data_IF_245202002614
#
_entry.id   IF_245202002614
#
_cell.length_a   1.000
_cell.length_b   1.000
_cell.length_c   1.000
_cell.angle_alpha   90.00
_cell.angle_beta   90.00
_cell.angle_gamma   90.00
#
_symmetry.space_group_name_H-M   'P 1'
#
loop_
_entity.id
_entity.type
_entity.pdbx_description
1 polymer ?
#
# COMPACT_ATOMS: atom_id res chain seq x y z
N UNK A 1 -12.63 -20.96 -6.28
CA UNK A 1 -11.26 -21.65 -6.97
C UNK A 1 -11.27 -22.84 -5.71
N UNK A 2 -10.51 -24.18 -6.71
CA UNK A 2 -10.46 -25.27 -6.01
C UNK A 2 -8.51 -24.68 -5.83
N UNK A 3 -8.48 -25.38 -4.45
CA UNK A 3 -6.92 -25.25 -4.22
C UNK A 3 -5.89 -26.49 -4.61
N UNK A 4 -4.92 -26.86 -5.08
CA UNK A 4 -4.33 -28.12 -5.42
C UNK A 4 -3.07 -27.89 -5.03
N UNK A 5 -2.56 -28.94 -4.24
CA UNK A 5 -1.27 -29.51 -3.79
C UNK A 5 0.00 -28.99 -5.12
N UNK A 6 -0.55 -28.69 -5.96
CA UNK A 6 0.57 -28.03 -7.11
C UNK A 6 1.99 -27.12 -6.60
N UNK A 7 3.42 -28.17 -7.30
CA UNK A 7 4.65 -27.13 -6.83
C UNK A 7 4.17 -25.67 -6.92
N UNK A 8 4.77 -24.92 -6.52
CA UNK A 8 5.09 -23.36 -6.37
C UNK A 8 6.19 -23.57 -7.87
N UNK A 9 5.51 -22.73 -9.36
CA UNK A 9 6.20 -22.44 -10.63
C UNK A 9 7.37 -21.84 -9.95
N UNK A 10 8.73 -22.24 -10.22
CA UNK A 10 10.32 -21.32 -10.26
C UNK A 10 10.87 -21.29 -11.58
N UNK A 11 11.32 -20.12 -11.53
CA UNK A 11 12.05 -19.77 -12.77
C UNK A 11 13.30 -19.49 -12.48
N UNK A 12 14.93 -20.10 -12.81
CA UNK A 12 16.26 -19.57 -12.66
C UNK A 12 16.94 -19.07 -13.19
N UNK A 13 17.28 -17.71 -13.24
CA UNK A 13 17.59 -16.91 -14.84
C UNK A 13 18.97 -16.09 -14.25
N UNK A 14 20.39 -16.21 -15.51
CA UNK A 14 21.43 -15.49 -14.99
C UNK A 14 20.89 -14.78 -16.17
N UNK A 15 21.46 -13.24 -15.94
CA UNK A 15 21.34 -11.85 -16.43
C UNK A 15 22.94 -11.37 -16.71
N UNK A 16 23.82 -11.82 -17.99
CA UNK A 16 25.00 -11.02 -18.55
C UNK A 16 24.60 -10.03 -18.81
N UNK A 17 23.37 -9.01 -19.47
CA UNK A 17 23.55 -8.22 -19.58
C UNK A 17 23.73 -6.62 -18.85
N UNK A 18 23.24 -6.85 -17.52
CA UNK A 18 22.90 -5.94 -16.47
C UNK A 18 24.61 -6.14 -15.93
N UNK A 19 25.23 -5.00 -15.51
CA UNK A 19 26.63 -4.53 -14.48
C UNK A 19 25.68 -4.79 -13.35
N UNK A 20 24.62 -4.00 -12.70
CA UNK A 20 24.24 -4.12 -11.61
C UNK A 20 22.55 -3.55 -11.74
N UNK A 21 21.79 -4.40 -10.43
CA UNK A 21 20.70 -3.92 -10.09
C UNK A 21 20.58 -2.14 -10.86
N UNK A 22 19.38 -2.48 -11.69
CA UNK A 22 19.43 -0.81 -12.14
C UNK A 22 18.62 0.66 -11.14
N UNK A 23 17.71 -0.34 -10.28
CA UNK A 23 17.01 0.89 -9.45
C UNK A 23 17.78 1.20 -8.29
N UNK A 24 17.54 2.31 -8.29
CA UNK A 24 18.31 3.03 -6.62
C UNK A 24 16.93 2.60 -5.07
N UNK A 25 17.74 3.07 -4.68
CA UNK A 25 16.84 2.73 -3.25
C UNK A 25 15.18 3.01 -3.32
N UNK A 26 14.47 3.46 -3.85
CA UNK A 26 12.80 3.83 -4.39
C UNK A 26 12.27 2.46 -4.44
N UNK A 27 11.94 2.56 -3.30
CA UNK A 27 10.88 1.41 -2.74
C UNK A 27 9.59 0.98 -4.14
N UNK A 28 8.88 1.76 -4.21
CA UNK A 28 8.02 2.13 -5.87
C UNK A 28 8.49 2.60 -7.05
N UNK A 29 8.14 1.80 -7.79
CA UNK A 29 8.72 1.89 -8.85
C UNK A 29 7.39 1.71 -10.08
N UNK A 30 7.34 3.17 -10.04
CA UNK A 30 5.93 2.96 -11.73
C UNK A 30 6.65 3.33 -12.83
N UNK A 31 7.29 4.22 -12.88
CA UNK A 31 7.71 4.92 -14.29
C UNK A 31 8.98 4.00 -15.09
N UNK A 32 9.37 2.79 -13.85
CA UNK A 32 10.50 1.84 -14.58
C UNK A 32 9.52 0.52 -14.13
N UNK A 33 8.55 0.45 -14.24
CA UNK A 33 7.54 -0.96 -14.67
C UNK A 33 7.88 -1.86 -15.85
N UNK A 34 8.36 -1.18 -17.04
CA UNK A 34 8.30 -2.54 -18.14
C UNK A 34 9.51 -2.77 -17.68
N UNK A 35 10.88 -2.33 -17.25
CA UNK A 35 12.17 -2.31 -16.95
C UNK A 35 12.00 -3.58 -15.77
N UNK A 36 11.35 -3.43 -14.97
CA UNK A 36 10.89 -4.40 -13.55
C UNK A 36 10.09 -5.58 -14.29
N UNK A 37 9.22 -5.70 -15.26
CA UNK A 37 8.98 -7.19 -15.88
C UNK A 37 9.54 -8.36 -16.08
N UNK A 38 10.58 -7.42 -16.65
CA UNK A 38 11.95 -8.71 -16.90
C UNK A 38 11.91 -9.81 -15.82
N UNK A 39 11.60 -8.85 -14.06
CA UNK A 39 11.78 -9.91 -12.75
C UNK A 39 10.80 -10.89 -12.47
N UNK A 40 9.78 -10.74 -13.62
CA UNK A 40 8.36 -11.39 -13.24
C UNK A 40 8.32 -12.52 -13.79
N UNK A 41 7.61 -13.60 -13.44
CA UNK A 41 6.73 -14.52 -14.25
C UNK A 41 5.53 -14.16 -13.24
N UNK A 42 4.69 -12.81 -14.61
CA UNK A 42 2.88 -12.58 -13.50
C UNK A 42 2.38 -13.92 -13.81
N UNK A 43 1.12 -13.81 -13.06
CA UNK A 43 0.00 -14.50 -12.49
C UNK A 43 -0.77 -14.14 -13.61
N UNK A 44 -1.22 -14.75 -14.43
CA UNK A 44 -2.16 -14.38 -15.36
C UNK A 44 -3.17 -14.16 -15.07
N UNK A 45 -3.72 -12.85 -13.95
CA UNK A 45 -5.05 -12.21 -13.69
C UNK A 45 -6.45 -12.51 -14.43
N UNK A 46 -5.82 -12.62 -15.77
CA UNK A 46 -7.35 -12.45 -16.92
C UNK A 46 -7.79 -14.54 -16.85
N UNK A 47 -6.89 -15.24 -17.02
CA UNK A 47 -6.72 -16.79 -16.28
C UNK A 47 -7.78 -16.82 -15.39
N UNK A 48 -7.59 -16.41 -14.34
CA UNK A 48 -7.76 -16.63 -13.15
C UNK A 48 -9.28 -16.45 -12.52
N UNK A 49 -9.33 -14.95 -13.32
CA UNK A 49 -11.04 -14.58 -14.08
C UNK A 49 -11.49 -15.54 -14.75
N UNK A 50 -11.45 -16.02 -15.48
CA UNK A 50 -11.86 -17.40 -16.45
C UNK A 50 -11.81 -18.24 -15.55
N UNK A 51 -11.49 -18.43 -14.35
CA UNK A 51 -11.43 -19.30 -13.33
C UNK A 51 -10.66 -21.41 -14.05
N UNK A 52 -9.79 -20.48 -15.08
CA UNK A 52 -8.66 -21.69 -15.29
C UNK A 52 -8.14 -22.35 -14.25
N UNK A 53 -8.01 -23.71 -14.20
CA UNK A 53 -7.32 -24.65 -13.32
C UNK A 53 -6.17 -24.65 -13.07
N UNK A 54 -5.50 -24.29 -14.35
CA UNK A 54 -3.81 -24.24 -14.48
C UNK A 54 -2.96 -23.06 -14.14
N UNK A 55 -4.07 -22.07 -13.93
CA UNK A 55 -2.95 -20.72 -13.55
C UNK A 55 -2.73 -20.80 -12.08
N UNK A 56 -1.59 -20.90 -12.13
CA UNK A 56 -0.56 -20.61 -10.74
C UNK A 56 -0.80 -19.20 -9.56
N UNK A 57 -1.43 -19.54 -8.25
CA UNK A 57 -1.63 -18.27 -7.84
C UNK A 57 0.22 -17.68 -7.40
N UNK A 58 0.74 -18.50 -7.07
CA UNK A 58 1.73 -17.58 -7.02
C UNK A 58 2.86 -18.27 -7.65
N UNK A 59 4.10 -17.61 -8.27
CA UNK A 59 4.90 -17.75 -8.90
C UNK A 59 6.42 -16.73 -8.44
N UNK A 60 7.96 -17.50 -8.74
CA UNK A 60 8.70 -16.83 -8.18
C UNK A 60 9.72 -17.17 -9.29
N UNK A 61 10.23 -15.74 -9.95
CA UNK A 61 11.46 -16.18 -10.35
C UNK A 61 12.97 -15.27 -9.38
N UNK A 62 14.06 -16.23 -9.78
CA UNK A 62 15.31 -15.66 -9.30
C UNK A 62 16.33 -15.27 -10.43
N UNK A 63 16.84 -14.42 -10.21
CA UNK A 63 17.44 -13.80 -11.27
C UNK A 63 18.96 -13.60 -10.29
N UNK A 64 20.01 -14.19 -11.02
CA UNK A 64 21.59 -13.57 -10.62
C UNK A 64 21.97 -12.56 -11.83
N UNK A 65 22.31 -11.58 -11.35
CA UNK A 65 23.40 -10.87 -12.32
C UNK A 65 24.56 -10.93 -12.05
N UNK A 66 25.56 -11.44 -12.88
CA UNK A 66 26.55 -11.64 -13.24
C UNK A 66 27.30 -11.20 -12.48
N UNK A 67 27.71 -10.12 -13.41
CA UNK A 67 28.51 -8.79 -13.33
C UNK A 67 28.84 -8.49 -11.94
N UNK A 68 27.55 -8.38 -10.83
CA UNK A 68 27.83 -7.82 -9.37
C UNK A 68 27.64 -8.92 -8.00
N UNK A 69 27.04 -9.54 -8.80
CA UNK A 69 26.80 -11.23 -7.87
C UNK A 69 25.46 -10.66 -7.15
N UNK A 70 24.67 -10.04 -8.01
CA UNK A 70 23.26 -9.40 -6.93
C UNK A 70 22.32 -10.36 -7.77
N UNK A 71 21.22 -11.11 -6.54
CA UNK A 71 20.44 -11.89 -6.07
C UNK A 71 18.98 -11.17 -6.55
N UNK A 72 18.22 -11.53 -7.61
CA UNK A 72 16.62 -10.79 -6.94
C UNK A 72 15.48 -11.88 -7.23
N UNK A 73 14.57 -11.54 -6.56
CA UNK A 73 13.39 -12.66 -6.13
C UNK A 73 12.47 -12.32 -6.63
N UNK A 74 11.85 -12.02 -7.78
CA UNK A 74 10.26 -11.28 -8.16
C UNK A 74 9.10 -12.62 -8.06
N UNK A 75 8.49 -11.93 -7.06
CA UNK A 75 7.42 -12.51 -6.64
C UNK A 75 5.97 -11.79 -7.41
N UNK A 76 5.27 -12.83 -7.98
CA UNK A 76 4.24 -12.52 -8.45
C UNK A 76 3.40 -13.24 -7.79
N UNK A 77 2.34 -12.78 -7.07
CA UNK A 77 1.48 -13.41 -6.23
C UNK A 77 -0.42 -12.65 -6.58
N UNK A 78 -1.11 -13.83 -6.89
CA UNK A 78 -1.99 -13.49 -6.27
C UNK A 78 -3.22 -12.66 -5.43
N UNK A 79 -3.84 -11.69 -5.72
CA UNK A 79 -4.19 -11.21 -4.85
C UNK A 79 -5.21 -11.47 -4.15
N UNK A 80 -5.91 -12.55 -4.51
CA UNK A 80 -7.04 -13.83 -4.19
C UNK A 80 -6.48 -14.72 -2.86
N UNK A 81 -5.02 -14.82 -2.96
CA UNK A 81 -4.38 -15.75 -2.06
C UNK A 81 -4.54 -14.58 -0.06
N UNK A 82 -4.38 -13.88 -1.02
CA UNK A 82 -4.16 -12.58 0.83
C UNK A 82 -3.71 -11.59 -0.15
N UNK A 83 -3.41 -10.48 1.32
CA UNK A 83 -3.34 -9.77 1.04
C UNK A 83 -1.86 -9.07 1.64
N UNK A 84 -1.04 -7.91 1.42
CA UNK A 84 0.13 -7.77 2.06
C UNK A 84 0.57 -8.62 3.07
N UNK A 85 -0.16 -8.49 4.27
CA UNK A 85 0.54 -9.44 5.42
C UNK A 85 0.97 -10.60 5.13
N UNK A 86 -0.02 -11.23 4.73
CA UNK A 86 0.04 -12.76 4.16
C UNK A 86 1.21 -12.73 3.15
N UNK A 87 1.02 -11.92 2.13
CA UNK A 87 2.08 -12.48 1.35
C UNK A 87 3.79 -12.39 2.27
N UNK A 88 3.54 -11.51 2.95
CA UNK A 88 4.91 -11.16 3.64
C UNK A 88 4.94 -12.25 5.08
N UNK A 89 4.17 -12.82 5.42
CA UNK A 89 4.25 -13.96 6.39
C UNK A 89 4.28 -14.99 5.51
N UNK A 90 3.86 -15.61 4.67
CA UNK A 90 4.93 -16.93 3.51
C UNK A 90 6.35 -16.30 3.03
N UNK A 91 6.84 -14.73 2.93
CA UNK A 91 7.94 -14.28 2.38
C UNK A 91 9.36 -14.54 4.07
N UNK A 92 8.76 -13.92 4.80
CA UNK A 92 9.58 -13.81 5.70
C UNK A 92 9.43 -15.47 6.52
N UNK A 93 8.79 -16.57 6.23
CA UNK A 93 8.54 -17.84 6.67
C UNK A 93 9.93 -18.57 5.51
N UNK A 94 9.74 -18.43 4.32
CA UNK A 94 10.58 -18.95 3.34
C UNK A 94 12.16 -18.40 3.38
N UNK A 95 12.24 -17.02 4.19
CA UNK A 95 13.65 -16.50 4.06
C UNK A 95 14.03 -17.28 5.69
N UNK A 96 13.25 -17.03 6.27
CA UNK A 96 13.86 -18.10 7.92
C UNK A 96 14.63 -19.55 7.57
N UNK A 97 13.32 -20.59 6.97
CA UNK A 97 13.72 -21.37 6.03
C UNK A 97 15.31 -21.45 5.44
N UNK A 98 15.31 -20.40 4.33
CA UNK A 98 16.81 -20.77 3.72
C UNK A 98 17.63 -20.49 5.03
N UNK A 99 17.43 -19.72 5.89
CA UNK A 99 18.93 -19.36 6.91
C UNK A 99 18.75 -20.40 7.67
N UNK A 100 17.94 -21.42 7.76
CA UNK A 100 17.61 -22.80 8.94
C UNK A 100 17.32 -22.18 10.31
N UNK A 101 16.60 -20.96 9.96
CA UNK A 101 15.93 -20.81 11.63
C UNK A 101 14.22 -21.33 11.39
N UNK A 102 13.84 -21.41 12.85
CA UNK A 102 12.53 -21.98 12.97
C UNK A 102 11.71 -20.78 12.43
N UNK A 103 10.28 -20.75 12.07
CA UNK A 103 9.21 -19.34 11.65
C UNK A 103 9.34 -18.76 13.18
N UNK A 104 9.21 -17.61 13.01
CA UNK A 104 8.89 -16.91 13.86
C UNK A 104 7.41 -15.90 13.84
N UNK A 105 6.57 -16.15 13.25
CA UNK A 105 5.29 -16.36 12.74
C UNK A 105 4.34 -17.08 13.19
N UNK A 106 2.96 -16.89 14.06
CA UNK A 106 2.04 -18.15 14.21
C UNK A 106 1.52 -18.78 13.32
N UNK A 107 1.31 -19.88 13.53
CA UNK A 107 0.69 -21.05 11.87
C UNK A 107 -0.49 -20.49 11.38
N UNK A 108 -0.63 -20.72 10.10
CA UNK A 108 -1.19 -20.14 9.32
C UNK A 108 -2.64 -20.71 9.51
N UNK A 109 -3.53 -19.71 9.53
CA UNK A 109 -4.98 -19.96 9.47
C UNK A 109 -6.13 -19.89 8.54
N UNK A 110 -6.49 -20.85 7.74
CA UNK A 110 -6.66 -20.68 6.09
C UNK A 110 -8.71 -20.72 6.61
N UNK A 111 -9.21 -20.79 7.49
CA UNK A 111 -10.95 -20.63 7.98
C UNK A 111 -10.75 -19.01 8.06
N UNK A 112 -11.77 -19.22 6.81
CA UNK A 112 -12.26 -17.67 6.95
C UNK A 112 -13.92 -18.10 7.57
N UNK A 113 -14.24 -16.71 8.24
CA UNK A 113 -15.99 -16.48 8.32
C UNK A 113 -16.42 -16.32 7.32
N UNK A 114 -17.29 -17.29 6.99
CA UNK A 114 -18.69 -16.39 6.29
C UNK A 114 -19.26 -15.76 6.36
N UNK A 115 -19.70 -14.57 5.79
CA UNK A 115 -20.85 -13.64 5.89
C UNK A 115 -22.02 -14.18 4.98
N UNK A 116 -23.45 -13.62 5.77
CA UNK A 116 -24.48 -14.30 5.72
C UNK A 116 -25.55 -12.84 5.04
N UNK A 117 -26.01 -12.88 3.89
CA UNK A 117 -26.45 -11.71 3.32
C UNK A 117 -27.55 -11.22 3.66
N UNK A 118 -27.95 -11.49 4.88
CA UNK A 118 -28.88 -11.13 6.21
C UNK A 118 -28.30 -10.31 6.92
N UNK A 119 -27.13 -9.96 7.19
CA UNK A 119 -26.31 -9.70 8.30
C UNK A 119 -25.42 -8.32 7.36
N UNK A 120 -26.21 -7.85 6.40
CA UNK A 120 -25.58 -6.47 5.59
C UNK A 120 -26.59 -5.94 6.03
N UNK A 121 -26.47 -4.44 6.26
CA UNK A 121 -26.80 -3.52 6.47
C UNK A 121 -27.21 -1.69 5.67
N UNK A 122 -27.88 -1.74 5.16
CA UNK A 122 -28.34 -0.53 4.25
C UNK A 122 -27.23 1.00 4.44
N UNK A 123 -27.71 1.28 5.68
CA UNK A 123 -27.27 2.55 6.24
C UNK A 123 -25.97 2.55 6.13
N UNK A 124 -24.95 1.34 5.65
CA UNK A 124 -23.42 1.44 5.44
C UNK A 124 -23.25 1.78 3.86
N UNK A 125 -24.23 1.52 2.86
CA UNK A 125 -24.04 1.96 1.26
C UNK A 125 -23.37 3.05 0.89
N UNK A 126 -23.83 4.70 2.13
CA UNK A 126 -22.98 5.59 1.56
C UNK A 126 -21.56 5.42 1.31
N UNK A 127 -21.39 4.91 2.58
CA UNK A 127 -19.47 4.36 2.42
C UNK A 127 -19.20 3.37 2.22
N UNK A 128 -19.70 2.76 1.04
CA UNK A 128 -19.16 2.10 0.03
C UNK A 128 -19.10 2.20 -1.13
N UNK A 129 -19.05 3.34 -1.66
CA UNK A 129 -19.10 3.87 -3.26
C UNK A 129 -17.91 2.92 -4.13
N UNK A 130 -17.25 2.82 -3.62
CA UNK A 130 -16.40 1.48 -4.21
C UNK A 130 -16.87 0.66 -4.96
N UNK A 131 -18.37 -0.02 -4.33
CA UNK A 131 -18.82 -1.24 -4.68
C UNK A 131 -19.86 -0.80 -5.16
N UNK A 132 -20.63 0.60 -4.83
CA UNK A 132 -22.06 0.63 -5.59
C UNK A 132 -21.75 1.57 -6.80
N UNK A 133 -20.71 2.03 -7.16
CA UNK A 133 -20.24 2.41 -8.39
C UNK A 133 -19.37 1.28 -8.78
N UNK A 134 -19.49 0.70 -9.00
CA UNK A 134 -18.49 -0.59 -9.94
C UNK A 134 -18.48 -0.84 -11.13
N UNK A 135 -17.76 -0.93 -11.84
CA UNK A 135 -18.01 -0.40 -13.44
C UNK A 135 -17.55 -1.66 -14.40
N UNK A 136 -18.61 -1.91 -15.57
CA UNK A 136 -17.83 -3.53 -16.45
C UNK A 136 -16.11 -2.64 -16.73
N UNK A 137 -15.79 -4.60 -16.54
CA UNK A 137 -14.06 -4.71 -16.30
C UNK A 137 -13.55 -3.97 -17.62
N UNK A 138 -13.90 -3.62 -18.88
CA UNK A 138 -13.33 -3.00 -19.77
C UNK A 138 -13.26 -1.59 -19.68
N UNK A 139 -13.99 -0.87 -19.09
CA UNK A 139 -13.78 0.27 -18.60
C UNK A 139 -11.96 0.76 -17.66
N UNK A 140 -12.19 -0.21 -17.02
CA UNK A 140 -10.64 -0.11 -15.97
C UNK A 140 -9.58 0.21 -16.33
N UNK A 141 -9.60 -0.49 -17.93
CA UNK A 141 -8.34 -0.56 -18.50
C UNK A 141 -7.38 0.40 -19.10
N UNK A 142 -8.96 1.14 -19.80
CA UNK A 142 -8.71 2.67 -19.87
C UNK A 142 -8.30 3.96 -19.43
N UNK A 143 -9.17 3.67 -18.36
CA UNK A 143 -8.50 4.75 -17.48
C UNK A 143 -7.16 4.53 -16.77
N UNK A 144 -6.46 3.45 -16.59
CA UNK A 144 -4.99 3.29 -16.32
C UNK A 144 -4.04 3.72 -17.08
N UNK A 145 -4.44 3.60 -19.03
CA UNK A 145 -3.50 4.37 -19.73
C UNK A 145 -3.48 5.89 -20.04
N UNK A 146 -5.10 6.43 -19.40
CA UNK A 146 -4.98 7.55 -18.89
C UNK A 146 -4.21 8.13 -18.38
N UNK A 147 -4.36 7.58 -17.10
CA UNK A 147 -3.23 8.52 -16.05
C UNK A 147 -1.64 8.51 -16.15
N UNK A 148 -1.40 7.46 -17.05
CA UNK A 148 0.01 7.46 -17.74
C UNK A 148 0.97 8.46 -18.26
N UNK A 149 -0.65 9.35 -19.05
CA UNK A 149 -0.16 10.47 -20.39
C UNK A 149 -0.57 12.10 -18.80
N UNK A 150 -1.04 12.06 -17.86
CA UNK A 150 -1.37 13.32 -17.23
C UNK A 150 -0.82 13.18 -16.21
N UNK A 151 -0.39 11.89 -15.50
CA UNK A 151 0.02 11.65 -13.94
C UNK A 151 1.99 11.50 -14.04
N UNK A 152 2.16 11.78 -13.13
CA UNK A 152 3.57 11.24 -13.02
C UNK A 152 3.55 11.25 -11.40
N UNK A 153 4.80 9.75 -10.95
CA UNK A 153 4.91 9.67 -9.89
C UNK A 153 5.60 10.48 -9.43
N UNK A 154 5.52 10.67 -7.84
CA UNK A 154 6.32 11.48 -6.46
C UNK A 154 6.23 9.93 -5.95
N UNK A 155 8.15 9.77 -5.16
CA UNK A 155 8.53 9.53 -4.09
C UNK A 155 9.20 10.64 -3.11
N UNK A 156 8.50 10.81 -2.02
CA UNK A 156 9.08 11.77 -0.58
C UNK A 156 9.94 10.87 -0.17
N UNK A 157 10.71 11.06 0.26
CA UNK A 157 11.25 10.35 1.43
C UNK A 157 11.92 11.03 3.23
N UNK A 158 10.91 10.42 4.03
CA UNK A 158 11.29 11.34 5.52
C UNK A 158 11.69 10.84 5.96
N UNK A 159 13.09 10.77 7.05
CA UNK A 159 14.21 10.44 8.22
C UNK A 159 12.98 10.54 9.12
N UNK A 160 13.19 9.31 9.93
CA UNK A 160 12.80 9.09 11.32
C UNK A 160 12.73 10.83 12.53
N UNK A 161 13.82 11.24 12.14
CA UNK A 161 14.09 12.37 12.65
C UNK A 161 12.86 13.43 12.54
N UNK A 162 12.74 14.19 10.94
CA UNK A 162 12.14 14.58 10.30
C UNK A 162 10.03 14.06 10.61
N UNK A 163 10.01 13.19 10.26
CA UNK A 163 8.87 12.33 11.02
C UNK A 163 8.27 12.72 12.72
N UNK A 164 9.48 12.69 13.26
CA UNK A 164 9.38 12.84 14.66
C UNK A 164 9.43 14.58 15.06
N UNK A 165 9.74 15.22 14.31
CA UNK A 165 9.63 16.59 14.10
C UNK A 165 8.08 17.00 13.80
N UNK A 166 7.76 16.72 12.48
CA UNK A 166 6.46 16.33 12.45
C UNK A 166 5.12 16.14 13.50
N UNK A 167 5.11 15.28 13.94
CA UNK A 167 4.79 14.80 14.92
C UNK A 167 4.26 15.60 16.10
N UNK A 168 5.21 16.58 16.76
CA UNK A 168 5.33 17.09 17.89
C UNK A 168 4.99 18.20 17.33
N UNK A 169 4.27 18.83 15.44
CA UNK A 169 3.48 20.09 15.25
C UNK A 169 2.20 19.42 15.99
N UNK A 170 1.52 18.61 16.08
CA UNK A 170 0.00 18.49 15.91
C UNK A 170 -0.12 18.29 17.77
N UNK A 171 0.83 18.30 18.59
CA UNK A 171 0.25 18.75 20.34
C UNK A 171 -0.93 17.49 20.68
N UNK A 172 -0.83 16.43 20.34
CA UNK A 172 -1.88 15.86 20.57
C UNK A 172 -1.60 14.25 20.80
N UNK A 173 -1.71 13.86 21.93
CA UNK A 173 -0.99 12.28 21.87
C UNK A 173 -2.80 11.05 21.28
N UNK A 174 -3.18 11.39 21.34
CA UNK A 174 -4.08 10.34 20.69
C UNK A 174 -3.66 10.16 19.15
N UNK A 175 -3.26 10.92 18.15
CA UNK A 175 -2.63 10.84 16.55
C UNK A 175 -1.21 10.00 16.92
N UNK A 176 -0.49 9.58 15.69
CA UNK A 176 0.55 8.65 15.50
C UNK A 176 0.92 9.50 14.41
N UNK A 177 2.60 9.21 14.44
CA UNK A 177 3.24 9.66 13.12
C UNK A 177 2.59 9.37 12.10
N UNK A 178 1.90 8.46 12.14
CA UNK A 178 1.45 7.65 10.53
C UNK A 178 0.23 8.73 9.97
N UNK A 179 -0.63 9.15 10.99
CA UNK A 179 -1.63 10.06 10.91
C UNK A 179 -1.05 11.41 10.91
N UNK A 180 0.02 11.99 11.70
CA UNK A 180 0.35 13.35 11.24
C UNK A 180 1.07 13.19 9.87
N UNK A 181 1.79 11.97 8.93
CA UNK A 181 2.68 11.67 8.32
C UNK A 181 1.48 12.18 6.78
N UNK A 182 0.20 11.40 7.16
CA UNK A 182 -0.60 11.64 5.77
C UNK A 182 -1.37 13.23 5.63
N UNK A 183 -1.87 13.45 7.10
CA UNK A 183 -2.51 14.66 6.72
C UNK A 183 -1.24 16.23 6.61
N UNK A 184 0.07 15.56 6.99
CA UNK A 184 1.53 16.44 6.26
C UNK A 184 0.76 16.71 4.71
N UNK A 185 0.90 15.57 3.71
CA UNK A 185 1.10 15.56 2.59
C UNK A 185 -0.33 15.55 1.95
N UNK A 186 -1.45 15.96 2.68
CA UNK A 186 -2.80 16.45 2.28
C UNK A 186 -2.73 17.73 2.40
N UNK A 187 -2.48 18.18 3.44
CA UNK A 187 -2.26 19.67 3.47
C UNK A 187 -1.17 20.16 2.80
N UNK A 188 -0.25 20.12 2.59
CA UNK A 188 0.59 20.14 1.43
C UNK A 188 0.29 20.23 -0.08
N UNK A 189 -0.74 19.67 0.00
CA UNK A 189 -0.94 19.33 -1.60
C UNK A 189 -2.26 21.18 -1.58
N UNK A 190 -3.24 20.45 -0.55
CA UNK A 190 -4.78 21.61 -0.41
C UNK A 190 -3.85 22.88 -0.05
N UNK A 191 -2.61 23.14 0.21
CA UNK A 191 -2.02 24.82 0.01
C UNK A 191 -1.56 24.81 -1.04
N UNK A 192 -0.71 24.18 -1.28
CA UNK A 192 0.01 24.99 -2.80
C UNK A 192 0.19 23.81 -4.04
N UNK A 193 -0.99 22.89 -4.42
CA UNK A 193 -1.64 22.43 -5.52
C UNK A 193 -2.77 22.48 -6.05
N UNK A 194 -3.53 22.49 -4.62
CA UNK A 194 -4.68 22.75 -5.35
C UNK A 194 -5.79 23.92 -4.58
N UNK A 195 -5.83 25.19 -5.83
CA UNK A 195 -6.33 26.44 -5.29
C UNK A 195 -7.36 26.34 -5.15
N UNK A 196 -8.29 25.48 -5.94
CA UNK A 196 -9.78 25.56 -6.14
C UNK A 196 -10.61 24.86 -4.57
N UNK A 197 -10.96 25.56 -4.21
CA UNK A 197 -11.82 24.78 -2.92
C UNK A 197 -12.80 23.75 -3.36
N UNK A 198 -13.23 22.98 -4.76
CA UNK A 198 -13.42 22.19 -4.97
C UNK A 198 -12.91 20.96 -5.72
N UNK A 199 -11.09 21.15 -5.75
CA UNK A 199 -9.82 20.60 -6.03
C UNK A 199 -9.75 19.87 -5.08
N UNK A 200 -9.66 20.41 -3.74
CA UNK A 200 -9.08 20.22 -2.32
C UNK A 200 -9.36 19.06 -2.12
N UNK A 201 -8.64 17.87 -1.24
CA UNK A 201 -8.79 16.30 -0.72
C UNK A 201 -9.60 16.96 0.79
N UNK A 202 -10.92 16.54 0.94
CA UNK A 202 -11.52 16.77 1.74
C UNK A 202 -11.80 15.21 2.67
N UNK A 203 -11.38 14.09 2.55
CA UNK A 203 -11.58 13.25 3.38
C UNK A 203 -10.17 12.30 2.96
N UNK A 204 -10.05 10.80 3.33
CA UNK A 204 -9.38 9.90 3.22
C UNK A 204 -10.21 8.63 3.07
N UNK A 205 -9.46 8.11 2.24
CA UNK A 205 -10.10 6.41 1.82
C UNK A 205 -8.88 5.24 2.32
N UNK A 206 -9.05 5.09 3.59
CA UNK A 206 -7.92 4.26 4.03
C UNK A 206 -7.80 2.53 4.08
N UNK A 207 -6.99 2.17 3.41
CA UNK A 207 -7.04 0.38 3.67
C UNK A 207 -6.66 0.38 5.27
N UNK A 208 -7.42 -0.22 5.99
CA UNK A 208 -7.01 -0.82 7.71
C UNK A 208 -7.34 -2.40 7.70
N UNK A 209 -6.03 -2.58 8.33
CA UNK A 209 -6.25 -4.04 8.80
C UNK A 209 -7.27 -4.85 9.79
N UNK A 210 -8.08 -5.70 9.98
CA UNK A 210 -8.74 -5.71 11.00
C UNK A 210 -8.10 -7.25 11.66
N UNK A 211 -7.47 -7.73 10.69
CA UNK A 211 -6.44 -9.06 11.51
C UNK A 211 -6.17 -8.77 13.59
N UNK A 212 -6.63 -9.20 13.94
CA UNK A 212 -6.58 -9.75 15.38
C UNK A 212 -7.14 -8.51 15.90
N UNK A 213 -8.18 -7.81 15.55
CA UNK A 213 -9.34 -6.85 16.19
C UNK A 213 -9.99 -7.67 17.15
N UNK A 214 -10.72 -8.76 16.18
CA UNK A 214 -11.30 -9.20 16.97
C UNK A 214 -11.30 -11.01 16.20
N UNK A 215 -10.84 -11.58 16.72
CA UNK A 215 -10.25 -13.37 16.93
C UNK A 215 -11.71 -14.30 16.07
N UNK A 216 -12.73 -13.36 16.39
CA UNK A 216 -14.08 -14.36 15.78
C UNK A 216 -14.30 -13.93 14.22
N UNK A 217 -13.68 -12.86 14.42
CA UNK A 217 -14.02 -11.77 12.59
C UNK A 217 -12.70 -12.40 11.82
N UNK A 218 -11.25 -12.14 12.35
CA UNK A 218 -10.34 -12.49 11.77
C UNK A 218 -8.99 -12.41 12.50
N UNK A 219 -8.44 -13.91 12.83
CA UNK A 219 -7.76 -14.14 14.07
C UNK A 219 -5.90 -13.40 13.18
N UNK A 220 -5.27 -13.23 14.17
CA UNK A 220 -3.77 -12.64 13.88
C UNK A 220 -3.12 -13.34 12.73
N UNK A 221 -2.98 -14.91 11.91
CA UNK A 221 -2.46 -15.38 11.36
C UNK A 221 -3.34 -15.93 10.52
N UNK A 222 -4.46 -14.99 10.09
CA UNK A 222 -5.63 -15.53 8.79
C UNK A 222 -4.69 -15.56 7.91
N UNK A 223 -4.61 -16.58 6.77
CA UNK A 223 -4.09 -16.39 5.84
C UNK A 223 -5.05 -15.55 4.14
N UNK A 224 -5.92 -14.84 4.12
CA UNK A 224 -6.80 -14.15 3.28
C UNK A 224 -6.62 -12.66 3.15
N UNK A 225 -7.54 -11.75 2.46
CA UNK A 225 -7.72 -10.19 2.65
C UNK A 225 -8.45 -9.69 3.88
N UNK A 226 -7.72 -9.55 4.88
CA UNK A 226 -8.34 -9.15 5.83
C UNK A 226 -8.02 -7.25 5.80
N UNK A 227 -8.04 -6.59 4.53
CA UNK A 227 -8.32 -5.51 5.07
C UNK A 227 -9.54 -4.68 4.05
N UNK A 228 -9.74 -3.59 4.61
CA UNK A 228 -10.67 -2.96 4.13
C UNK A 228 -10.81 -1.51 4.24
N UNK A 229 -11.43 -0.41 2.80
CA UNK A 229 -11.42 0.53 2.43
C UNK A 229 -12.34 1.41 3.30
N UNK A 230 -11.57 1.96 4.50
CA UNK A 230 -12.50 2.80 5.15
C UNK A 230 -12.47 4.15 4.60
N UNK A 231 -13.77 5.14 4.80
CA UNK A 231 -14.04 6.11 4.29
C UNK A 231 -13.94 7.27 5.57
N UNK A 232 -13.22 7.98 5.34
CA UNK A 232 -13.38 8.96 6.96
C UNK A 232 -14.66 10.33 6.94
N UNK A 233 -14.82 10.94 7.79
CA UNK A 233 -16.07 11.86 7.66
C UNK A 233 -14.66 13.40 6.80
N UNK A 234 -15.49 14.34 6.11
CA UNK A 234 -15.14 15.41 6.05
C UNK A 234 -14.04 15.84 6.70
N UNK A 235 -12.76 16.81 6.59
CA UNK A 235 -12.19 17.63 7.37
C UNK A 235 -12.69 18.92 7.76
N UNK A 236 -12.67 19.08 8.72
CA UNK A 236 -13.38 20.67 9.32
C UNK A 236 -12.97 21.38 8.48
N UNK A 237 -11.25 21.69 9.15
CA UNK A 237 -10.37 22.22 8.13
C UNK A 237 -9.24 21.31 7.25
N UNK A 238 -9.30 21.31 5.87
CA UNK A 238 -8.67 20.29 5.46
C UNK A 238 -7.02 20.78 5.10
N UNK A 239 -7.06 22.09 5.76
CA UNK A 239 -5.65 23.20 5.44
C UNK A 239 -5.09 22.97 6.89
N UNK A 240 -5.74 22.49 7.92
CA UNK A 240 -5.43 22.30 9.32
C UNK A 240 -4.43 20.98 9.78
N UNK A 241 -3.18 20.78 10.08
CA UNK A 241 -2.34 19.54 9.81
C UNK A 241 -3.00 18.68 11.08
N UNK A 242 -3.41 19.72 12.39
CA UNK A 242 -4.06 18.96 13.47
C UNK A 242 -5.89 18.19 12.84
N UNK A 243 -6.49 18.70 12.71
CA UNK A 243 -7.81 18.76 12.22
C UNK A 243 -7.77 17.42 11.33
N UNK A 244 -7.00 17.38 9.99
CA UNK A 244 -6.70 16.29 8.95
C UNK A 244 -6.61 14.82 9.94
N UNK A 245 -5.13 14.97 10.90
CA UNK A 245 -4.76 14.02 11.57
C UNK A 245 -5.69 13.40 12.54
N UNK A 246 -6.56 14.35 13.23
CA UNK A 246 -7.37 13.77 14.21
C UNK A 246 -8.43 13.01 13.23
N UNK A 247 -8.83 13.53 12.53
CA UNK A 247 -10.08 12.89 11.68
C UNK A 247 -9.64 11.67 10.95
N UNK A 248 -8.36 11.51 10.66
CA UNK A 248 -7.78 10.00 9.94
C UNK A 248 -8.02 9.48 11.33
N UNK A 249 -7.59 9.97 12.53
CA UNK A 249 -7.13 8.87 13.46
C UNK A 249 -8.82 8.23 14.10
N UNK A 250 -9.51 9.20 14.00
CA UNK A 250 -11.08 8.93 14.70
C UNK A 250 -11.45 8.04 13.61
N UNK A 251 -11.19 7.93 12.23
CA UNK A 251 -12.01 7.47 11.17
C UNK A 251 -11.51 5.56 11.11
N UNK A 252 -9.62 5.71 11.67
CA UNK A 252 -9.29 4.12 11.99
C UNK A 252 -9.66 3.63 13.56
N UNK A 253 -10.58 4.41 14.34
CA UNK A 253 -10.64 3.84 15.59
C UNK A 253 -11.87 3.13 15.74
N UNK A 254 -12.89 3.83 14.45
CA UNK A 254 -14.24 3.85 15.07
C UNK A 254 -14.20 2.88 13.93
N UNK A 255 -13.81 2.39 12.69
CA UNK A 255 -13.42 1.23 11.78
C UNK A 255 -12.97 -0.24 12.68
N UNK A 256 -12.42 0.08 13.94
CA UNK A 256 -12.11 -1.28 14.73
C UNK A 256 -13.27 -1.36 15.49
N UNK A 257 -14.23 -0.38 15.86
CA UNK A 257 -14.92 -1.07 16.96
C UNK A 257 -16.07 -2.22 16.45
N UNK A 258 -16.54 -3.05 17.27
CA UNK A 258 -17.25 -3.91 16.40
C UNK A 258 -18.45 -3.66 15.95
N UNK A 259 -19.20 -3.13 16.79
CA UNK A 259 -20.38 -2.37 15.94
C UNK A 259 -20.27 -1.73 14.58
N UNK A 260 -19.00 -1.14 14.17
CA UNK A 260 -19.01 -0.53 13.06
C UNK A 260 -18.72 -2.00 11.74
N UNK A 261 -17.37 -2.53 12.48
CA UNK A 261 -16.77 -3.53 11.56
C UNK A 261 -17.64 -4.72 11.18
N UNK A 262 -18.56 -5.50 11.96
CA UNK A 262 -18.97 -6.19 11.86
C UNK A 262 -20.26 -6.39 10.65
N UNK A 263 -20.83 -5.35 10.73
CA UNK A 263 -21.87 -5.10 9.86
C UNK A 263 -21.33 -4.55 8.44
N UNK A 264 -20.14 -3.74 8.56
CA UNK A 264 -19.32 -3.10 7.31
C UNK A 264 -19.27 -4.20 6.47
N UNK A 265 -18.39 -5.37 7.10
CA UNK A 265 -17.93 -6.25 6.38
C UNK A 265 -18.50 -7.04 5.65
N UNK A 266 -19.80 -7.60 6.58
CA UNK A 266 -20.81 -8.41 6.43
C UNK A 266 -21.87 -7.99 4.73
N UNK A 267 -21.60 -5.98 5.27
CA UNK A 267 -22.48 -5.46 3.56
C UNK A 267 -21.32 -5.43 2.51
N UNK A 268 -19.84 -5.19 2.73
CA UNK A 268 -18.83 -5.31 1.92
C UNK A 268 -19.04 -6.56 1.04
N UNK A 269 -19.03 -7.62 1.70
CA UNK A 269 -18.82 -9.30 1.26
C UNK A 269 -20.37 -9.35 0.66
N UNK A 270 -21.56 -8.63 0.56
CA UNK A 270 -22.86 -9.22 -0.09
C UNK A 270 -22.67 -7.94 -1.10
N UNK A 271 -21.96 -6.94 -1.10
CA UNK A 271 -21.68 -6.17 -2.35
C UNK A 271 -20.65 -6.66 -3.12
N UNK A 272 -19.59 -7.22 -3.39
CA UNK A 272 -18.95 -7.75 -3.85
C UNK A 272 -19.29 -9.04 -4.80
N UNK A 273 -20.35 -10.20 -3.74
CA UNK A 273 -21.06 -11.03 -4.44
C UNK A 273 -21.68 -10.24 -5.50
N UNK A 274 -22.76 -9.50 -5.40
CA UNK A 274 -23.43 -8.97 -6.70
C UNK A 274 -22.72 -8.65 -7.34
N UNK A 275 -21.42 -7.85 -7.50
CA UNK A 275 -20.75 -7.04 -8.12
C UNK A 275 -20.09 -8.62 -9.24
N UNK A 276 -19.47 -9.25 -8.63
CA UNK A 276 -19.15 -11.01 -9.83
C UNK A 276 -20.20 -11.22 -9.75
N UNK A 277 -21.44 -11.43 -9.83
CA UNK A 277 -22.66 -12.30 -10.25
C UNK A 277 -22.75 -11.13 -11.49
N UNK A 278 -22.80 -9.36 -11.66
CA UNK A 278 -23.47 -8.70 -12.22
C UNK A 278 -22.13 -9.03 -13.41
N UNK A 279 -21.08 -9.34 -13.55
CA UNK A 279 -19.50 -9.23 -13.89
C UNK A 279 -18.98 -7.55 -13.94
N UNK A 280 -19.12 -6.87 -12.55
CA UNK A 280 -18.85 -5.98 -12.48
C UNK A 280 -17.41 -5.96 -11.78
N UNK A 281 -16.87 -5.21 -11.79
CA UNK A 281 -15.41 -5.03 -11.20
C UNK A 281 -15.25 -3.61 -9.86
N UNK A 282 -15.12 -3.46 -8.77
CA UNK A 282 -15.20 -2.13 -7.61
C UNK A 282 -14.41 -1.26 -7.79
N UNK A 283 -14.52 -0.39 -7.95
CA UNK A 283 -13.42 0.72 -8.32
C UNK A 283 -12.95 1.34 -7.36
N UNK A 284 -11.83 0.87 -8.28
CA UNK A 284 -10.19 0.83 -7.25
C UNK A 284 -9.78 2.20 -7.29
N UNK A 285 -10.31 3.13 -8.21
CA UNK A 285 -9.33 4.80 -8.29
C UNK A 285 -9.95 5.50 -7.20
N UNK A 286 -9.45 6.97 -7.26
CA UNK A 286 -9.95 7.91 -6.27
C UNK A 286 -11.38 8.14 -6.44
N UNK A 287 -11.86 9.21 -6.20
CA UNK A 287 -12.77 9.85 -6.17
C UNK A 287 -12.68 11.26 -6.15
N UNK A 288 -13.00 12.44 -6.23
CA UNK A 288 -13.06 13.52 -6.78
C UNK A 288 -12.94 13.85 -5.00
N UNK A 289 -11.97 15.03 -4.34
CA UNK A 289 -11.97 15.54 -3.21
C UNK A 289 -11.05 14.27 -2.55
N UNK A 290 -10.80 12.82 -2.93
CA UNK A 290 -10.78 11.82 -1.88
C UNK A 290 -8.60 11.46 -2.09
N UNK A 291 -8.36 11.08 -1.16
CA UNK A 291 -6.74 10.60 -1.06
C UNK A 291 -7.15 8.91 -0.54
N UNK A 292 -6.50 8.14 -1.39
CA UNK A 292 -6.42 6.59 -0.92
C UNK A 292 -5.56 6.47 -0.51
N UNK A 293 -5.12 5.50 0.87
CA UNK A 293 -4.14 5.53 1.58
C UNK A 293 -4.00 3.86 2.00
N UNK A 294 -2.76 3.60 1.44
CA UNK A 294 -2.33 2.25 1.35
C UNK A 294 -1.11 1.84 2.00
N UNK A 295 -1.03 2.18 3.58
CA UNK A 295 0.20 1.90 4.54
C UNK A 295 1.06 0.46 4.31
N UNK A 296 2.11 0.53 3.98
CA UNK A 296 2.76 -0.70 4.64
C UNK A 296 3.75 0.06 5.67
N UNK A 297 4.10 1.26 6.17
CA UNK A 297 4.87 1.43 7.29
C UNK A 297 5.22 0.53 8.08
N UNK A 298 4.36 -0.53 8.60
CA UNK A 298 3.79 -1.06 9.87
C UNK A 298 5.27 -2.39 9.45
N UNK A 299 5.12 -2.53 8.11
CA UNK A 299 6.37 -4.02 7.59
C UNK A 299 7.36 -3.85 7.15
N UNK A 300 8.39 -3.67 7.94
CA UNK A 300 9.47 -3.58 7.30
C UNK A 300 9.66 -4.69 6.46
N UNK A 301 9.47 -4.56 4.87
CA UNK A 301 9.82 -5.73 4.12
C UNK A 301 11.27 -6.44 4.11
N UNK A 302 12.14 -5.33 3.64
CA UNK A 302 13.43 -5.40 3.64
C UNK A 302 14.10 -6.02 5.16
N UNK A 303 14.10 -5.70 6.38
CA UNK A 303 14.33 -6.66 7.32
C UNK A 303 13.86 -8.01 7.73
N UNK A 304 12.36 -7.97 7.31
CA UNK A 304 11.26 -9.20 6.84
C UNK A 304 12.07 -10.59 6.24
N UNK A 305 12.47 -9.80 5.04
CA UNK A 305 12.67 -10.91 3.76
C UNK A 305 14.22 -10.32 3.55
N UNK A 306 15.00 -11.09 4.49
CA UNK A 306 16.82 -10.37 3.71
C UNK A 306 17.19 -11.81 3.30
N UNK A 307 16.80 -13.06 3.25
CA UNK A 307 17.01 -14.71 3.09
C UNK A 307 18.60 -14.14 3.43
N UNK A 308 19.37 -13.74 4.96
CA UNK A 308 20.52 -13.44 5.75
C UNK A 308 21.80 -12.60 4.93
N UNK A 309 21.03 -11.94 4.61
CA UNK A 309 21.35 -10.57 3.29
C UNK A 309 21.41 -9.21 4.50
N UNK A 310 20.94 -9.51 5.83
CA UNK A 310 20.32 -8.31 6.64
C UNK A 310 20.91 -6.87 5.96
N UNK A 311 19.93 -6.18 6.92
CA UNK A 311 20.77 -4.08 6.39
C UNK A 311 20.98 -4.15 4.60
N UNK A 312 20.88 -5.16 3.98
CA UNK A 312 21.29 -5.55 2.25
C UNK A 312 20.71 -5.84 1.21
N UNK A 313 19.11 -5.91 1.62
CA UNK A 313 18.53 -6.46 1.16
C UNK A 313 17.22 -5.13 0.83
N UNK A 314 16.85 -4.94 -0.42
CA UNK A 314 16.13 -4.05 -0.58
C UNK A 314 14.73 -4.63 -1.36
N UNK A 315 13.53 -4.08 -0.67
CA UNK A 315 12.47 -4.32 -0.96
C UNK A 315 11.58 -2.94 -2.49
N UNK A 316 11.29 -4.25 -3.17
CA UNK A 316 10.44 -3.09 -4.44
C UNK A 316 9.28 -3.63 -4.62
N UNK A 317 8.18 -2.16 -4.84
CA UNK A 317 6.92 -2.38 -5.34
C UNK A 317 6.48 -1.79 -6.40
N UNK A 318 5.59 -2.65 -7.18
CA UNK A 318 5.16 -2.04 -8.39
C UNK A 318 3.73 -1.40 -8.45
N UNK A 319 3.32 -0.40 -9.02
CA UNK A 319 1.93 0.09 -8.67
C UNK A 319 1.83 1.13 -7.57
N UNK A 320 1.22 2.22 -8.27
CA UNK A 320 0.43 3.25 -7.64
C UNK A 320 -0.38 4.19 -8.39
N UNK A 321 -1.17 5.11 -8.11
CA UNK A 321 -2.35 6.01 -8.96
C UNK A 321 -2.22 6.97 -8.64
N UNK A 322 -3.33 8.08 -9.62
CA UNK A 322 -3.18 9.66 -8.78
C UNK A 322 -4.12 9.38 -7.41
N UNK A 323 -3.92 10.04 -6.61
CA UNK A 323 -3.92 10.46 -4.93
C UNK A 323 -3.75 9.12 -4.52
N UNK A 324 -3.37 7.94 -5.06
CA UNK A 324 -3.34 6.87 -4.27
C UNK A 324 -1.87 6.60 -3.27
N UNK A 325 -1.50 6.81 -2.16
CA UNK A 325 -0.67 6.96 -1.62
C UNK A 325 -0.25 5.53 -0.80
N UNK A 326 1.01 4.92 -1.18
CA UNK A 326 1.34 4.11 -0.60
C UNK A 326 2.74 4.72 0.55
N UNK A 327 3.03 3.93 1.38
CA UNK A 327 3.80 4.57 2.70
C UNK A 327 4.44 2.78 2.76
N UNK A 328 6.33 3.09 2.64
CA UNK A 328 6.78 2.12 2.77
C UNK A 328 8.05 2.52 4.06
N UNK A 329 8.53 1.33 4.35
CA UNK A 329 9.73 1.77 5.05
C UNK A 329 10.87 2.40 4.02
N UNK A 330 11.70 2.53 4.41
CA UNK A 330 13.22 2.68 3.26
C UNK A 330 13.86 1.79 3.20
N UNK A 331 14.43 1.24 2.22
CA UNK A 331 15.30 0.68 1.48
C UNK A 331 16.90 1.19 2.27
N UNK A 332 17.63 -0.12 2.58
CA UNK A 332 19.59 0.17 2.71
C UNK A 332 19.79 1.03 1.65
N UNK A 333 20.56 1.95 1.86
CA UNK A 333 21.60 2.88 0.56
C UNK A 333 23.05 2.28 0.48
N UNK A 334 23.39 1.58 -0.89
CA UNK A 334 24.56 1.27 -1.05
C UNK A 334 25.55 2.82 -1.71
N UNK A 335 26.60 2.80 -0.74
CA UNK A 335 27.80 3.96 -1.32
C UNK A 335 28.79 3.24 -1.78
N UNK A 336 29.21 3.44 -3.02
CA UNK A 336 30.33 2.45 -3.49
C UNK A 336 30.30 0.83 -2.97
N UNK A 337 31.18 0.38 -1.98
CA UNK A 337 31.17 -0.89 -1.74
C UNK A 337 30.77 -1.32 -0.42
N UNK A 338 30.12 -0.04 0.26
CA UNK A 338 29.22 0.23 1.00
C UNK A 338 28.08 0.35 1.43
N UNK A 339 27.85 -0.30 2.64
CA UNK A 339 26.03 -0.29 2.99
C UNK A 339 25.90 0.67 3.72
N UNK A 340 25.32 1.95 3.97
CA UNK A 340 24.77 2.45 5.04
C UNK A 340 24.21 2.13 6.02
N UNK A 341 23.87 2.72 7.21
CA UNK A 341 23.01 1.99 7.61
C UNK A 341 21.92 3.01 7.44
N UNK A 342 20.65 1.87 7.74
CA UNK A 342 19.55 2.12 7.00
C UNK A 342 19.01 2.90 8.23
N UNK A 343 18.34 4.04 8.15
CA UNK A 343 17.09 4.99 8.97
C UNK A 343 15.63 3.95 9.11
N UNK A 344 15.77 2.94 9.98
CA UNK A 344 14.63 1.97 10.26
C UNK A 344 13.52 2.68 10.61
N UNK A 345 13.22 3.92 11.08
CA UNK A 345 11.92 4.76 10.93
C UNK A 345 11.55 5.67 10.29
N UNK A 346 12.62 6.23 9.24
CA UNK A 346 12.38 6.34 8.33
C UNK A 346 11.64 5.90 7.33
N UNK A 347 10.59 6.65 6.43
CA UNK A 347 9.43 5.99 5.13
C UNK A 347 9.87 6.38 3.92
N UNK A 348 9.35 5.98 3.10
CA UNK A 348 9.10 6.60 1.71
C UNK A 348 7.46 6.71 1.57
N UNK A 349 7.08 7.43 0.71
CA UNK A 349 5.66 7.80 0.19
C UNK A 349 5.95 8.07 -1.19
N UNK A 350 5.10 7.51 -1.77
CA UNK A 350 4.71 7.09 -3.13
C UNK A 350 3.32 7.58 -3.55
N UNK A 351 2.58 8.15 -4.38
CA UNK A 351 1.86 8.48 -5.25
C UNK A 351 2.15 8.83 -6.60
N UNK A 352 1.11 8.82 -7.49
CA UNK A 352 1.13 9.87 -9.17
C UNK A 352 0.44 11.40 -8.34
N UNK A 353 0.45 12.26 -9.17
CA UNK A 353 0.23 13.82 -9.40
C UNK A 353 0.04 14.00 -10.64
N UNK A 354 -0.85 15.09 -11.05
CA UNK A 354 -0.74 15.97 -12.07
C UNK A 354 0.62 16.42 -12.57
N UNK A 355 1.28 16.06 -13.68
CA UNK A 355 2.48 16.40 -14.51
C UNK A 355 2.80 17.88 -13.92
N UNK A 356 1.74 19.12 -14.19
CA UNK A 356 1.56 20.32 -13.60
C UNK A 356 1.91 20.76 -12.05
N UNK A 357 1.29 19.98 -11.72
CA UNK A 357 1.46 20.32 -10.14
C UNK A 357 2.57 19.61 -9.24
N UNK A 358 3.60 18.67 -10.16
CA UNK A 358 4.32 18.06 -9.83
C UNK A 358 5.52 18.85 -8.76
N UNK A 359 6.28 19.93 -9.93
CA UNK A 359 6.84 21.30 -9.37
C UNK A 359 6.66 21.75 -8.17
N UNK A 360 5.48 22.31 -8.16
CA UNK A 360 4.96 23.06 -6.86
C UNK A 360 5.13 22.28 -5.52
N UNK A 361 4.69 20.83 -5.53
CA UNK A 361 4.77 19.90 -4.49
C UNK A 361 6.06 19.70 -3.90
N UNK A 362 7.21 19.38 -5.10
CA UNK A 362 8.50 18.92 -4.77
C UNK A 362 8.98 20.35 -3.97
N UNK A 363 9.15 21.63 -4.58
CA UNK A 363 9.53 22.73 -4.07
C UNK A 363 9.14 22.93 -2.50
N UNK A 364 7.75 22.98 -2.66
CA UNK A 364 7.15 23.48 -1.59
C UNK A 364 7.84 22.06 -0.24
N UNK A 365 7.57 20.70 -0.14
CA UNK A 365 8.14 19.57 0.51
C UNK A 365 9.73 19.89 0.65
N UNK A 366 10.30 20.25 -0.19
CA UNK A 366 11.66 20.63 0.19
C UNK A 366 12.07 21.71 0.67
N UNK A 367 11.55 23.16 0.54
CA UNK A 367 11.78 24.29 1.87
C UNK A 367 11.17 23.68 2.87
N UNK A 368 9.95 23.01 3.22
CA UNK A 368 9.36 22.35 4.72
C UNK A 368 10.98 21.69 5.70
N UNK A 369 11.22 20.88 4.64
CA UNK A 369 12.34 19.50 5.07
C UNK A 369 13.66 21.28 5.56
N UNK A 370 13.86 21.69 4.21
CA UNK A 370 15.14 23.17 5.06
C UNK A 370 14.83 23.78 6.41
N UNK A 371 13.57 23.94 6.21
CA UNK A 371 13.06 25.17 7.21
C UNK A 371 12.54 24.19 8.91
N UNK A 372 12.63 23.14 8.44
CA UNK A 372 12.48 22.24 9.74
C UNK A 372 11.24 21.91 9.52
N UNK A 373 10.16 22.44 9.09
CA UNK A 373 8.56 22.37 9.33
C UNK A 373 8.81 23.63 10.06
N UNK A 374 9.15 24.74 10.34
CA UNK A 374 8.54 26.08 10.52
C UNK A 374 7.83 27.00 10.74
N UNK A 375 6.98 26.67 8.94
CA UNK A 375 5.94 27.69 8.48
C UNK A 375 4.30 26.82 9.28
N UNK A 376 4.84 25.60 10.02
CA UNK A 376 3.52 25.08 10.35
C UNK A 376 3.02 25.24 11.73
N UNK A 377 4.47 25.50 12.71
CA UNK A 377 4.41 26.00 14.14
C UNK A 377 3.34 27.39 14.31
N UNK A 378 3.82 27.83 13.39
CA UNK A 378 2.63 29.71 13.36
C UNK A 378 1.28 29.44 13.08
N UNK A 379 0.58 28.30 12.29
CA UNK A 379 -0.56 27.80 12.41
C UNK A 379 -0.93 27.15 13.42
N UNK A 380 -0.48 27.31 14.35
CA UNK A 380 -0.79 27.08 15.87
C UNK A 380 -2.15 27.96 16.28
N UNK A 381 -1.77 29.09 16.05
CA UNK A 381 -2.79 30.18 16.69
C UNK A 381 -4.18 30.45 15.44
#
# INVERSE_FOLDING_TARGET
>A
IEMVDHAIPISIVNNHSLSQWPFDSTVVVENGYSSMKSYFNFVQNQKLLDNSPYEPLLRIKITHIIQSDQWVIGISWAHVLGDAISCLHFLNTLSRLYQRLEPCIPDPIFERRLWQEREAVSSFLPLMNLFEDAVPKERLSNNIVNNLDNYSQINLRFSGEQLTQLHTLVNETSVTIHDVLIAYIIVLLNTFCLDNTDECIKHTSTIVNYRGVYESIAPPSLVANAVFRMLSEDFDDPRSLSNVAQTIRRSIHRSREIEFLEPYLATADSLMRRNVREKRQCRMTHYGNEMVINSNMKYDWADAVDFGCRNQCRFYATWTGPYYMRVFRLNPIQNGHDWIERDRKGVEVAFLIEKSKKIRLITAWQRDLDEKFAQWKSLKN
#
